data_IF_299939011112
#
_entry.id   IF_299939011112
#
_cell.length_a   1.000
_cell.length_b   1.000
_cell.length_c   1.000
_cell.angle_alpha   90.00
_cell.angle_beta   90.00
_cell.angle_gamma   90.00
#
_symmetry.space_group_name_H-M   'P 1'
#
loop_
_entity.id
_entity.type
_entity.pdbx_description
1 polymer ?
#
# COMPACT_ATOMS: atom_id res chain seq x y z
N UNK A 1 7.52 -84.71 -17.09
CA UNK A 1 8.17 -83.85 -15.49
C UNK A 1 9.18 -82.59 -16.26
N UNK A 2 8.46 -81.46 -17.02
CA UNK A 2 8.00 -80.28 -15.89
C UNK A 2 7.82 -79.91 -15.00
N UNK A 3 8.33 -78.51 -14.76
CA UNK A 3 8.61 -77.91 -13.85
C UNK A 3 10.40 -76.77 -14.35
N UNK A 4 9.90 -75.56 -14.25
CA UNK A 4 9.18 -74.72 -14.13
C UNK A 4 10.14 -72.89 -14.91
N UNK A 5 9.59 -72.87 -15.64
CA UNK A 5 10.02 -71.57 -15.95
C UNK A 5 9.28 -70.31 -15.52
N UNK A 6 9.92 -69.95 -14.04
CA UNK A 6 9.40 -69.13 -13.34
C UNK A 6 9.66 -67.55 -13.54
N UNK A 7 9.12 -67.04 -14.76
CA UNK A 7 8.61 -65.44 -14.20
C UNK A 7 8.68 -64.56 -13.22
N UNK A 8 10.04 -63.76 -13.57
CA UNK A 8 10.49 -62.40 -12.41
C UNK A 8 9.79 -61.21 -13.69
N UNK A 9 9.07 -60.82 -12.98
CA UNK A 9 8.27 -59.61 -13.24
C UNK A 9 9.78 -58.21 -13.81
N UNK A 10 9.19 -57.97 -14.82
CA UNK A 10 10.61 -56.74 -15.39
C UNK A 10 10.66 -55.76 -13.95
N UNK A 11 11.98 -55.55 -13.48
CA UNK A 11 12.15 -54.11 -13.01
C UNK A 11 10.65 -52.77 -13.64
N UNK A 12 10.59 -52.36 -12.59
CA UNK A 12 9.82 -51.39 -13.00
C UNK A 12 10.71 -50.02 -13.72
N UNK A 13 10.08 -49.67 -15.08
CA UNK A 13 10.89 -48.84 -15.70
C UNK A 13 10.70 -47.74 -14.74
N UNK A 14 11.69 -47.26 -14.08
CA UNK A 14 11.66 -45.94 -13.21
C UNK A 14 11.61 -45.04 -14.19
N UNK A 15 10.33 -44.39 -13.93
CA UNK A 15 9.74 -43.24 -14.23
C UNK A 15 10.76 -42.13 -14.63
N UNK A 16 11.96 -41.92 -14.75
CA UNK A 16 13.01 -40.52 -14.37
C UNK A 16 12.05 -40.03 -14.90
N UNK A 17 11.21 -39.04 -14.27
CA UNK A 17 10.96 -37.87 -14.05
C UNK A 17 12.14 -36.43 -14.20
N UNK A 18 12.67 -36.72 -15.48
CA UNK A 18 13.63 -35.64 -15.77
C UNK A 18 13.21 -34.74 -15.32
N UNK A 19 13.48 -34.25 -14.40
CA UNK A 19 13.68 -32.97 -13.46
C UNK A 19 14.68 -31.70 -14.92
N UNK A 20 13.67 -30.81 -15.91
CA UNK A 20 14.51 -30.26 -17.06
C UNK A 20 15.19 -29.01 -16.63
N UNK A 21 15.46 -29.21 -15.08
CA UNK A 21 16.34 -27.77 -14.24
C UNK A 21 17.93 -28.06 -14.17
N UNK A 22 18.41 -29.20 -14.17
CA UNK A 22 19.64 -29.70 -13.79
C UNK A 22 20.87 -29.87 -14.80
N UNK A 23 20.62 -30.16 -15.96
CA UNK A 23 21.71 -30.66 -17.04
C UNK A 23 22.35 -30.09 -17.77
N UNK A 24 22.38 -28.49 -18.00
CA UNK A 24 22.79 -27.79 -18.73
C UNK A 24 23.75 -26.53 -18.27
N UNK A 25 25.06 -26.53 -17.41
CA UNK A 25 25.85 -25.32 -16.90
C UNK A 25 26.15 -24.55 -17.80
N UNK A 26 26.41 -24.86 -18.87
CA UNK A 26 27.15 -24.63 -19.88
C UNK A 26 26.18 -23.11 -20.86
N UNK A 27 24.77 -23.42 -20.68
CA UNK A 27 24.00 -22.35 -21.23
C UNK A 27 22.67 -22.20 -20.28
N UNK A 28 23.26 -20.73 -19.64
CA UNK A 28 22.39 -20.01 -18.99
C UNK A 28 20.52 -20.44 -19.31
N UNK A 29 19.53 -21.07 -18.33
CA UNK A 29 18.29 -20.99 -18.87
C UNK A 29 18.00 -20.08 -19.60
N UNK A 30 17.39 -20.05 -21.15
CA UNK A 30 17.45 -18.72 -22.05
C UNK A 30 15.66 -18.75 -21.34
N UNK A 31 15.96 -17.65 -20.22
CA UNK A 31 14.60 -16.41 -19.80
C UNK A 31 13.54 -16.66 -20.71
N UNK A 32 12.38 -17.25 -20.21
CA UNK A 32 11.36 -17.53 -21.52
C UNK A 32 11.37 -15.99 -22.28
N UNK A 33 10.89 -16.23 -23.42
CA UNK A 33 11.49 -15.18 -24.19
C UNK A 33 9.73 -14.62 -24.01
N UNK A 34 9.76 -13.02 -24.15
CA UNK A 34 8.34 -12.32 -24.27
C UNK A 34 8.12 -12.30 -25.47
N UNK A 35 7.05 -12.29 -25.92
CA UNK A 35 5.90 -12.06 -26.63
C UNK A 35 6.35 -11.47 -28.07
N UNK A 36 6.38 -12.44 -28.82
CA UNK A 36 7.04 -11.53 -30.39
C UNK A 36 5.62 -11.12 -30.96
N UNK A 37 5.49 -9.99 -31.15
CA UNK A 37 4.82 -9.18 -32.18
C UNK A 37 4.60 -8.53 -33.26
N UNK A 38 4.47 -9.04 -34.25
CA UNK A 38 4.29 -8.80 -35.79
C UNK A 38 3.04 -7.81 -36.46
N UNK A 39 2.87 -6.57 -36.26
CA UNK A 39 2.47 -5.48 -36.59
C UNK A 39 2.69 -4.66 -37.15
N UNK A 40 1.81 -3.93 -38.10
CA UNK A 40 2.28 -3.04 -39.00
C UNK A 40 3.22 -2.09 -38.60
N UNK A 41 4.66 -1.51 -39.12
CA UNK A 41 5.77 -1.15 -38.72
C UNK A 41 6.37 -1.61 -37.36
N UNK A 42 6.10 -2.69 -37.00
CA UNK A 42 6.93 -3.22 -35.64
C UNK A 42 6.93 -4.69 -36.24
N UNK A 43 8.27 -4.92 -35.72
CA UNK A 43 8.37 -6.44 -35.98
C UNK A 43 9.34 -6.94 -34.29
N UNK A 44 9.24 -7.68 -33.36
CA UNK A 44 10.09 -7.63 -32.46
C UNK A 44 9.17 -8.11 -30.89
N UNK A 45 9.62 -8.08 -30.15
CA UNK A 45 9.16 -8.56 -28.45
C UNK A 45 8.24 -7.15 -27.91
N UNK A 46 7.37 -7.65 -27.07
CA UNK A 46 6.27 -6.50 -26.59
C UNK A 46 7.23 -5.89 -26.21
N UNK A 47 8.08 -5.90 -24.76
CA UNK A 47 8.75 -4.87 -24.29
C UNK A 47 9.26 -3.72 -25.15
N UNK A 48 10.07 -4.12 -26.13
CA UNK A 48 10.24 -3.13 -27.04
C UNK A 48 9.36 -2.09 -28.32
N UNK A 49 8.40 -2.97 -28.25
CA UNK A 49 7.33 -2.34 -28.69
C UNK A 49 6.71 -1.12 -27.89
N UNK A 50 6.59 -1.28 -26.52
CA UNK A 50 6.12 0.02 -25.35
C UNK A 50 7.31 0.95 -25.09
N UNK A 51 8.53 0.29 -24.84
CA UNK A 51 9.79 1.75 -24.77
C UNK A 51 9.41 2.56 -26.22
N UNK A 52 9.32 1.76 -27.31
CA UNK A 52 9.61 2.48 -28.55
C UNK A 52 8.06 3.41 -28.63
N UNK A 53 7.11 2.71 -28.07
CA UNK A 53 5.93 3.58 -28.15
C UNK A 53 5.72 5.13 -27.28
N UNK A 54 6.36 4.92 -25.75
CA UNK A 54 6.48 5.43 -24.75
C UNK A 54 7.60 6.89 -25.37
N UNK A 55 8.54 6.33 -26.17
CA UNK A 55 9.68 7.83 -26.43
C UNK A 55 8.45 8.09 -27.56
N UNK A 56 7.85 8.26 -28.48
CA UNK A 56 6.81 8.23 -29.49
C UNK A 56 7.06 8.30 -30.88
N UNK A 57 7.85 6.74 -30.66
CA UNK A 57 9.30 6.60 -31.86
C UNK A 57 7.86 5.55 -32.81
N UNK A 58 7.45 5.00 -32.60
CA UNK A 58 6.47 4.28 -33.57
C UNK A 58 4.85 4.99 -33.00
N UNK A 59 4.33 5.62 -34.09
CA UNK A 59 2.81 5.83 -34.16
C UNK A 59 1.57 5.08 -33.80
N UNK A 60 1.82 4.61 -32.59
CA UNK A 60 0.22 3.48 -32.04
C UNK A 60 -1.18 4.10 -32.96
N UNK A 61 -1.27 5.23 -33.42
CA UNK A 61 -2.69 5.26 -33.43
C UNK A 61 -3.13 4.70 -34.89
N UNK A 62 -2.02 4.70 -35.56
CA UNK A 62 -1.90 3.47 -36.93
C UNK A 62 -2.20 2.73 -37.05
N UNK A 63 -1.82 2.09 -35.96
CA UNK A 63 -1.84 0.28 -35.57
C UNK A 63 -3.71 -0.13 -35.25
N UNK A 64 -4.03 -1.09 -35.44
CA UNK A 64 -5.04 -2.03 -35.23
C UNK A 64 -4.74 -2.27 -33.41
N UNK A 65 -5.86 -1.99 -33.10
CA UNK A 65 -5.83 -2.12 -31.37
C UNK A 65 -6.59 -4.14 -31.65
N UNK A 66 -7.20 -4.26 -32.47
CA UNK A 66 -7.50 -5.82 -32.76
C UNK A 66 -6.54 -6.98 -32.79
N UNK A 67 -6.04 -5.79 -33.92
CA UNK A 67 -4.58 -7.13 -33.89
C UNK A 67 -3.81 -7.20 -33.60
N UNK A 68 -3.54 -5.77 -32.78
CA UNK A 68 -2.12 -6.20 -31.40
C UNK A 68 -2.60 -7.24 -29.89
N UNK A 69 -4.14 -7.01 -29.70
CA UNK A 69 -4.89 -8.14 -28.96
C UNK A 69 -4.83 -9.22 -29.32
N UNK A 70 -5.15 -9.58 -30.54
CA UNK A 70 -5.25 -10.96 -30.69
C UNK A 70 -3.92 -11.72 -31.25
N UNK A 71 -2.88 -11.07 -31.81
CA UNK A 71 -1.36 -11.64 -31.73
C UNK A 71 -1.04 -11.45 -30.30
N UNK A 72 -0.98 -10.69 -29.56
CA UNK A 72 -1.18 -11.07 -28.36
C UNK A 72 -1.46 -11.88 -27.33
N UNK A 73 -2.65 -12.39 -27.58
CA UNK A 73 -3.38 -13.40 -26.88
C UNK A 73 -3.11 -15.01 -27.33
N UNK A 74 -2.79 -14.78 -29.08
CA UNK A 74 -1.89 -15.67 -29.63
C UNK A 74 -0.96 -15.95 -28.82
N UNK A 75 -0.09 -15.44 -28.82
CA UNK A 75 1.25 -15.29 -28.21
C UNK A 75 1.46 -15.97 -26.88
N UNK A 76 0.33 -15.41 -25.84
CA UNK A 76 -0.24 -16.01 -24.70
C UNK A 76 -0.21 -17.33 -24.63
N UNK A 77 -0.82 -18.20 -25.45
CA UNK A 77 -1.69 -19.41 -25.61
C UNK A 77 -0.55 -20.11 -26.04
N UNK A 78 0.27 -19.73 -26.77
CA UNK A 78 1.42 -20.52 -27.45
C UNK A 78 2.70 -20.82 -25.97
N UNK A 79 2.71 -19.56 -25.34
CA UNK A 79 3.50 -19.75 -24.35
C UNK A 79 3.23 -20.12 -23.01
N UNK A 80 1.37 -20.72 -22.80
CA UNK A 80 0.95 -20.88 -21.27
C UNK A 80 1.87 -22.41 -21.20
N UNK A 81 1.77 -23.55 -21.43
CA UNK A 81 2.69 -24.45 -21.31
C UNK A 81 4.61 -24.50 -21.04
N UNK A 82 4.88 -23.34 -21.09
CA UNK A 82 6.16 -23.19 -21.02
C UNK A 82 6.72 -22.03 -19.97
N UNK A 83 6.21 -21.44 -19.35
CA UNK A 83 6.31 -19.94 -19.00
C UNK A 83 5.05 -19.95 -17.51
N UNK A 84 5.54 -19.99 -16.48
CA UNK A 84 4.94 -19.66 -15.22
C UNK A 84 4.02 -18.77 -15.12
N UNK A 85 3.18 -18.86 -14.42
CA UNK A 85 1.98 -17.92 -14.20
C UNK A 85 1.75 -16.49 -14.07
N UNK A 86 3.28 -16.26 -12.75
CA UNK A 86 3.79 -15.17 -12.36
C UNK A 86 4.05 -14.58 -13.95
N UNK A 87 5.16 -14.98 -14.78
CA UNK A 87 5.81 -14.36 -15.90
C UNK A 87 4.72 -13.54 -16.52
N UNK A 88 3.28 -14.77 -16.85
CA UNK A 88 2.23 -14.44 -17.78
C UNK A 88 1.49 -12.96 -17.36
N UNK A 89 1.84 -12.93 -15.90
CA UNK A 89 0.64 -11.47 -15.55
C UNK A 89 1.73 -10.39 -15.69
N UNK A 90 2.90 -10.53 -15.74
CA UNK A 90 3.99 -9.68 -15.91
C UNK A 90 3.80 -9.03 -17.31
N UNK A 91 3.49 -9.80 -18.26
CA UNK A 91 3.28 -9.52 -19.67
C UNK A 91 1.89 -9.27 -19.95
N UNK A 92 0.83 -9.53 -19.35
CA UNK A 92 -0.66 -8.80 -19.19
C UNK A 92 -0.07 -7.30 -19.11
N UNK A 93 0.16 -6.77 -17.94
CA UNK A 93 0.73 -5.45 -17.26
C UNK A 93 1.35 -4.57 -18.35
N UNK A 94 2.05 -5.54 -19.28
CA UNK A 94 3.24 -4.34 -20.58
C UNK A 94 2.00 -4.40 -21.50
N UNK A 95 1.00 -5.30 -21.91
CA UNK A 95 0.03 -5.18 -22.94
C UNK A 95 -0.88 -4.02 -22.85
N UNK A 96 -1.37 -4.07 -20.94
CA UNK A 96 -2.65 -2.97 -21.01
C UNK A 96 -2.27 -1.92 -20.84
N UNK A 97 -0.84 -1.46 -20.87
CA UNK A 97 -0.04 0.02 -20.79
C UNK A 97 0.02 0.40 -22.13
N UNK A 98 0.22 -0.86 -23.15
CA UNK A 98 0.54 -0.34 -24.63
C UNK A 98 -1.41 -0.01 -25.01
N UNK A 99 -1.69 -0.44 -24.56
CA UNK A 99 -3.66 -0.62 -24.62
C UNK A 99 -4.21 0.71 -24.05
N UNK A 100 -3.67 1.29 -23.24
CA UNK A 100 -4.14 2.33 -22.53
C UNK A 100 -3.28 3.50 -23.17
N UNK A 101 -1.89 3.26 -23.34
CA UNK A 101 -1.22 4.76 -24.03
C UNK A 101 -2.27 4.57 -25.27
N UNK A 102 -2.55 3.97 -26.26
CA UNK A 102 -3.19 3.89 -27.60
C UNK A 102 -4.42 4.42 -27.27
N UNK A 103 -5.41 4.34 -26.25
CA UNK A 103 -6.57 5.19 -25.90
C UNK A 103 -6.61 6.08 -25.85
N UNK A 104 -5.30 6.77 -24.93
CA UNK A 104 -5.08 8.03 -24.70
C UNK A 104 -5.03 8.40 -25.91
N UNK A 105 -4.46 8.17 -27.19
CA UNK A 105 -3.84 8.87 -28.08
C UNK A 105 -4.61 9.12 -29.35
N UNK A 106 -5.85 8.40 -29.14
CA UNK A 106 -7.13 8.73 -29.44
C UNK A 106 -7.71 9.51 -29.19
N UNK A 107 -8.35 9.98 -28.05
CA UNK A 107 -9.25 11.19 -27.55
C UNK A 107 -8.26 12.62 -27.25
N UNK A 108 -8.33 13.42 -28.23
CA UNK A 108 -8.04 14.89 -27.89
C UNK A 108 -8.61 15.09 -26.54
N UNK A 109 -7.86 15.34 -25.18
CA UNK A 109 -7.87 16.04 -24.36
C UNK A 109 -8.71 17.30 -24.21
N UNK A 110 -10.05 17.27 -23.69
CA UNK A 110 -10.80 18.53 -23.23
C UNK A 110 -9.56 19.58 -23.09
N UNK A 111 -9.74 21.11 -23.39
CA UNK A 111 -9.09 22.13 -22.49
C UNK A 111 -8.75 22.03 -21.02
N UNK A 112 -9.84 21.80 -20.45
CA UNK A 112 -10.23 21.31 -18.89
C UNK A 112 -9.05 20.22 -18.26
N UNK A 113 -9.60 19.39 -19.22
CA UNK A 113 -8.62 17.69 -19.05
C UNK A 113 -7.11 18.06 -19.33
N UNK A 114 -6.99 18.86 -20.09
CA UNK A 114 -5.63 18.98 -20.39
C UNK A 114 -4.54 20.07 -19.77
N UNK A 115 -5.03 21.04 -19.08
CA UNK A 115 -4.87 21.93 -17.67
C UNK A 115 -4.00 20.84 -16.54
N UNK A 116 -5.08 20.14 -16.35
CA UNK A 116 -5.20 18.82 -15.30
C UNK A 116 -4.20 17.96 -15.38
N UNK A 117 -4.27 17.51 -17.02
CA UNK A 117 -2.76 16.47 -16.92
C UNK A 117 -1.72 17.13 -17.38
N UNK A 118 -1.48 18.19 -17.11
CA UNK A 118 -0.24 19.20 -17.27
C UNK A 118 -0.06 19.14 -15.97
N UNK A 119 -0.57 19.60 -14.63
CA UNK A 119 -0.22 19.46 -13.43
C UNK A 119 0.25 18.26 -13.14
N UNK A 120 -0.61 16.89 -13.69
CA UNK A 120 -0.13 15.85 -12.77
C UNK A 120 1.01 15.30 -13.77
N UNK A 121 1.68 15.74 -15.02
CA UNK A 121 2.20 15.15 -15.49
C UNK A 121 3.73 15.65 -14.60
N UNK A 122 3.57 17.12 -14.31
CA UNK A 122 4.58 18.03 -13.49
C UNK A 122 4.88 17.20 -12.07
N UNK A 123 3.52 16.50 -11.50
CA UNK A 123 3.76 15.85 -10.36
C UNK A 123 4.40 14.59 -10.37
N UNK A 124 4.09 13.80 -11.85
CA UNK A 124 4.82 12.64 -11.66
C UNK A 124 6.21 12.72 -12.26
N UNK A 125 6.95 13.95 -13.10
CA UNK A 125 8.11 14.23 -13.54
C UNK A 125 8.65 14.46 -12.19
N UNK A 126 8.32 15.02 -11.26
CA UNK A 126 9.25 15.29 -10.02
C UNK A 126 9.48 13.60 -8.70
N UNK A 127 8.42 13.08 -8.79
CA UNK A 127 8.29 11.75 -8.16
C UNK A 127 9.37 10.66 -9.43
N UNK A 128 9.82 10.79 -10.31
CA UNK A 128 10.58 10.86 -11.12
C UNK A 128 12.02 10.56 -10.91
N UNK A 129 12.10 11.92 -10.51
CA UNK A 129 13.08 12.44 -10.08
C UNK A 129 13.68 12.16 -9.24
N UNK A 130 13.01 12.14 -8.40
CA UNK A 130 13.22 11.81 -6.96
C UNK A 130 13.59 10.25 -6.77
N UNK A 131 13.08 9.12 -7.35
CA UNK A 131 13.31 7.59 -7.51
C UNK A 131 14.35 7.41 -8.38
N UNK A 132 14.68 8.55 -9.32
CA UNK A 132 16.28 7.91 -9.64
C UNK A 132 16.87 9.10 -8.98
N UNK A 133 17.07 9.90 -8.41
CA UNK A 133 18.36 10.12 -7.06
C UNK A 133 18.43 9.25 -6.14
N UNK A 134 17.38 8.88 -5.75
CA UNK A 134 17.29 7.54 -4.47
C UNK A 134 18.12 6.65 -5.34
N UNK A 135 17.47 5.78 -6.65
CA UNK A 135 18.50 4.82 -7.63
C UNK A 135 19.87 4.86 -7.40
N UNK A 136 20.17 6.09 -7.83
CA UNK A 136 21.37 6.43 -7.94
C UNK A 136 22.62 6.53 -7.01
N UNK A 137 21.68 6.60 -5.35
CA UNK A 137 22.27 6.90 -4.27
C UNK A 137 21.96 5.74 -3.36
N UNK A 138 21.18 4.33 -4.05
CA UNK A 138 21.45 3.24 -3.36
C UNK A 138 22.69 2.69 -4.51
N UNK A 139 22.78 2.28 -6.08
CA UNK A 139 24.36 1.95 -6.57
C UNK A 139 25.29 2.73 -6.11
N UNK A 140 25.10 3.78 -5.80
CA UNK A 140 26.86 4.45 -5.32
C UNK A 140 26.81 3.58 -4.00
N UNK A 141 26.06 3.25 -3.05
CA UNK A 141 26.12 2.63 -1.61
C UNK A 141 26.61 0.88 -1.45
N UNK A 142 26.18 0.84 -2.97
CA UNK A 142 26.20 -0.99 -2.92
C UNK A 142 27.66 -0.94 -3.77
N UNK A 143 28.13 -0.06 -4.15
CA UNK A 143 28.96 -0.02 -4.98
C UNK A 143 30.61 -0.20 -3.56
N UNK A 144 30.02 0.46 -2.79
CA UNK A 144 31.21 0.75 -1.65
C UNK A 144 31.33 -0.80 -0.78
N UNK A 145 32.20 -0.92 -0.35
CA UNK A 145 32.74 -2.11 0.70
C UNK A 145 31.88 -2.48 1.79
N UNK A 146 31.35 -3.61 1.69
CA UNK A 146 30.42 -3.48 2.76
C UNK A 146 30.69 -4.59 3.77
N UNK A 147 30.51 -4.20 5.09
CA UNK A 147 30.90 -4.66 6.52
C UNK A 147 30.61 -5.92 6.51
N UNK A 148 30.94 -7.43 6.90
CA UNK A 148 29.97 -8.60 6.97
C UNK A 148 30.99 -9.20 5.12
N UNK A 149 30.63 -8.60 4.41
CA UNK A 149 30.82 -9.45 3.32
C UNK A 149 32.07 -8.98 2.29
N UNK A 150 33.00 -7.89 2.58
CA UNK A 150 33.71 -7.64 1.65
C UNK A 150 35.10 -6.97 2.67
N UNK A 151 34.49 -6.03 4.01
CA UNK A 151 35.46 -5.94 5.19
C UNK A 151 34.45 -6.43 6.15
N UNK A 152 36.09 -7.32 6.80
CA UNK A 152 35.91 -7.60 8.17
C UNK A 152 36.50 -6.63 9.35
N UNK A 153 35.33 -6.50 10.59
CA UNK A 153 36.15 -6.05 11.62
C UNK A 153 37.04 -6.53 12.16
N UNK A 154 37.91 -6.26 12.60
CA UNK A 154 38.91 -6.86 13.57
C UNK A 154 37.98 -7.31 14.88
N UNK A 155 37.96 -8.60 15.40
CA UNK A 155 37.65 -9.08 16.14
C UNK A 155 37.79 -8.08 17.33
N UNK A 156 37.19 -7.26 18.14
CA UNK A 156 37.66 -6.89 19.74
C UNK A 156 37.96 -7.83 20.45
N UNK A 157 39.19 -8.32 21.14
CA UNK A 157 40.26 -8.80 21.84
C UNK A 157 38.82 -8.37 23.06
N UNK A 158 38.77 -9.81 23.62
CA UNK A 158 38.16 -9.63 24.80
C UNK A 158 38.69 -9.16 25.99
N UNK A 159 38.99 -8.18 26.44
CA UNK A 159 39.66 -7.76 27.28
C UNK A 159 38.77 -8.81 28.53
N UNK A 160 39.76 -10.07 29.24
CA UNK A 160 39.36 -11.13 29.80
C UNK A 160 39.64 -9.91 30.73
N UNK A 161 37.80 -9.37 31.74
CA UNK A 161 37.91 -8.72 32.22
C UNK A 161 38.49 -9.44 34.08
N UNK A 162 39.42 -8.58 34.08
CA UNK A 162 39.79 -9.14 35.36
C UNK A 162 38.59 -10.15 36.07
N UNK A 163 39.14 -11.39 36.18
CA UNK A 163 38.00 -12.31 37.33
C UNK A 163 37.87 -11.35 38.67
N UNK A 164 37.14 -11.11 38.36
CA UNK A 164 36.26 -10.22 39.95
C UNK A 164 36.03 -11.14 40.22
N UNK A 165 36.34 -11.90 41.49
CA UNK A 165 36.09 -12.61 42.53
C UNK A 165 34.64 -13.17 42.19
N UNK A 166 33.95 -14.49 42.28
CA UNK A 166 32.46 -14.50 42.60
C UNK A 166 32.07 -13.95 44.02
N UNK A 167 33.00 -13.72 44.66
CA UNK A 167 32.54 -12.52 46.20
C UNK A 167 32.38 -11.14 45.60
N UNK A 168 32.88 -10.54 44.53
CA UNK A 168 32.19 -9.40 43.96
C UNK A 168 30.89 -9.74 43.22
N UNK A 169 30.97 -10.74 42.74
CA UNK A 169 29.47 -10.62 42.04
C UNK A 169 28.22 -11.07 43.42
N UNK A 170 28.52 -11.62 44.42
CA UNK A 170 28.04 -12.33 45.25
C UNK A 170 27.77 -10.52 46.07
N UNK A 171 29.31 -9.87 46.74
CA UNK A 171 28.60 -8.62 46.87
C UNK A 171 27.61 -7.64 46.37
N UNK A 172 27.84 -7.34 45.14
CA UNK A 172 26.91 -6.84 44.08
C UNK A 172 25.01 -7.25 44.66
N UNK A 173 25.25 -8.62 44.53
CA UNK A 173 23.95 -9.22 44.20
C UNK A 173 23.29 -8.89 45.89
N UNK A 174 23.98 -9.02 46.69
CA UNK A 174 23.68 -8.81 48.40
C UNK A 174 23.30 -6.97 48.07
N UNK A 175 23.53 -6.68 47.37
CA UNK A 175 23.32 -4.61 47.37
C UNK A 175 22.36 -4.82 47.28
N UNK A 176 22.00 -5.67 46.00
CA UNK A 176 20.38 -5.87 44.87
C UNK A 176 19.57 -5.70 45.41
N UNK A 177 19.35 -7.39 46.52
CA UNK A 177 19.17 -8.04 47.70
C UNK A 177 18.19 -6.84 49.09
N UNK A 178 19.46 -6.17 49.13
CA UNK A 178 19.35 -5.11 50.64
C UNK A 178 18.77 -3.66 50.19
N UNK A 179 19.07 -3.49 48.86
CA UNK A 179 18.45 -2.10 48.66
C UNK A 179 17.09 -2.26 48.74
N UNK A 180 15.89 -1.19 49.48
CA UNK A 180 14.66 -1.01 49.42
C UNK A 180 14.08 -1.40 48.62
N UNK A 181 13.74 -3.06 48.52
CA UNK A 181 12.44 -3.39 46.92
C UNK A 181 11.84 -2.29 46.39
N UNK A 182 12.62 -1.36 45.62
CA UNK A 182 11.79 -0.55 44.72
C UNK A 182 11.38 -1.51 43.64
N UNK A 183 10.07 -1.81 44.00
CA UNK A 183 9.67 -2.24 42.68
C UNK A 183 9.94 -1.73 41.89
N UNK A 184 10.42 -1.85 40.48
CA UNK A 184 11.08 -1.49 39.23
C UNK A 184 9.71 -0.82 38.86
N UNK A 185 9.67 0.66 38.85
CA UNK A 185 8.94 1.78 38.23
C UNK A 185 8.77 0.63 36.76
N UNK A 186 7.68 0.12 36.45
CA UNK A 186 7.25 -0.03 35.31
C UNK A 186 8.17 0.98 34.11
N UNK A 187 8.72 0.49 33.46
CA UNK A 187 9.19 0.74 32.28
C UNK A 187 8.03 1.62 31.25
N UNK A 188 8.31 3.10 30.96
CA UNK A 188 6.43 3.76 30.87
C UNK A 188 6.53 2.79 29.31
N UNK A 189 5.30 1.96 29.50
CA UNK A 189 4.68 1.60 28.67
C UNK A 189 4.04 2.54 27.76
N UNK A 190 4.37 2.34 26.03
CA UNK A 190 3.65 3.04 25.14
C UNK A 190 2.49 2.85 25.43
N UNK A 191 1.73 3.60 26.09
CA UNK A 191 -0.09 3.77 25.66
C UNK A 191 0.16 4.79 24.39
N UNK A 192 -0.11 4.12 23.77
CA UNK A 192 -1.13 4.87 22.31
C UNK A 192 -1.96 5.65 22.86
N UNK A 193 -1.77 7.22 22.67
CA UNK A 193 -2.78 8.02 23.24
C UNK A 193 -4.08 7.76 22.51
N UNK A 194 -4.82 7.43 22.79
CA UNK A 194 -6.20 6.54 22.26
C UNK A 194 -7.66 7.90 22.06
N UNK A 195 -7.45 7.73 20.93
CA UNK A 195 -7.97 9.53 20.84
C UNK A 195 -9.59 9.18 20.60
N UNK A 196 -9.76 10.11 21.74
CA UNK A 196 -11.75 9.86 21.74
C UNK A 196 -12.17 10.95 21.34
N UNK A 197 -12.68 10.26 20.10
CA UNK A 197 -13.54 10.51 18.88
C UNK A 197 -14.88 11.10 19.27
N UNK A 198 -15.41 12.32 19.58
CA UNK A 198 -16.81 11.90 19.88
C UNK A 198 -17.95 11.63 18.95
N UNK A 199 -18.50 10.55 19.52
CA UNK A 199 -19.01 9.14 19.08
C UNK A 199 -20.76 9.64 18.79
N UNK A 200 -20.90 9.29 17.46
CA UNK A 200 -22.99 10.02 17.37
C UNK A 200 -24.00 9.55 18.34
N UNK A 201 -23.74 8.55 18.79
CA UNK A 201 -24.39 8.05 20.47
C UNK A 201 -24.44 9.28 21.31
N UNK A 202 -23.05 10.00 21.31
CA UNK A 202 -23.34 10.89 22.37
C UNK A 202 -23.54 12.43 21.92
N UNK A 203 -23.20 12.76 20.55
CA UNK A 203 -23.97 13.89 19.74
C UNK A 203 -25.38 14.02 19.78
N UNK A 204 -26.29 12.46 19.38
CA UNK A 204 -27.77 12.26 19.53
C UNK A 204 -28.24 12.94 20.91
N UNK A 205 -27.67 12.51 21.86
CA UNK A 205 -28.01 12.65 23.45
C UNK A 205 -28.13 13.88 23.55
N UNK A 206 -26.52 15.01 23.42
CA UNK A 206 -26.79 16.38 23.10
C UNK A 206 -27.40 17.07 22.77
N UNK A 207 -27.92 16.85 21.12
CA UNK A 207 -28.68 17.78 20.28
C UNK A 207 -30.23 17.20 20.82
N UNK A 208 -30.87 16.14 21.81
CA UNK A 208 -32.56 15.88 22.26
C UNK A 208 -31.91 16.89 23.93
N UNK A 209 -30.79 16.79 24.01
CA UNK A 209 -31.00 17.36 25.18
C UNK A 209 -31.01 18.76 25.28
N UNK A 210 -29.99 19.75 24.32
CA UNK A 210 -30.59 20.82 24.19
C UNK A 210 -31.35 21.48 23.55
N UNK A 211 -32.21 20.63 22.32
CA UNK A 211 -33.57 20.68 21.38
C UNK A 211 -34.54 20.80 23.25
N UNK A 212 -34.47 20.15 23.54
CA UNK A 212 -35.54 19.98 24.92
C UNK A 212 -35.84 21.33 25.75
N UNK A 213 -34.37 22.24 25.90
CA UNK A 213 -34.22 23.29 26.54
C UNK A 213 -34.75 24.24 25.63
N UNK A 214 -34.18 24.19 24.26
CA UNK A 214 -34.23 25.15 23.90
C UNK A 214 -35.18 24.84 22.20
N UNK A 215 -36.00 24.80 22.20
CA UNK A 215 -37.78 24.02 21.10
C UNK A 215 -37.25 24.99 19.65
N UNK A 216 -36.81 26.32 19.81
CA UNK A 216 -36.71 27.10 18.35
C UNK A 216 -34.95 26.65 18.02
N UNK A 217 -34.41 25.91 18.55
CA UNK A 217 -32.58 25.40 18.01
C UNK A 217 -31.80 26.68 17.82
N UNK A 218 -30.98 25.83 16.83
CA UNK A 218 -30.19 27.02 16.69
C UNK A 218 -28.99 26.59 15.45
N UNK A 219 -27.87 27.22 15.36
CA UNK A 219 -26.60 26.72 14.41
C UNK A 219 -26.17 25.39 15.00
N UNK A 220 -25.92 24.53 14.23
CA UNK A 220 -25.17 23.30 14.37
C UNK A 220 -23.95 23.44 15.58
N UNK A 221 -23.25 24.84 15.21
CA UNK A 221 -22.43 25.13 16.43
C UNK A 221 -22.30 25.10 17.76
N UNK A 222 -23.61 24.54 18.12
CA UNK A 222 -24.30 25.18 19.56
C UNK A 222 -24.63 23.91 20.26
N UNK A 223 -24.23 22.77 19.50
CA UNK A 223 -24.73 21.24 19.30
C UNK A 223 -23.44 20.52 19.75
N UNK A 224 -21.99 21.66 19.79
CA UNK A 224 -20.30 21.06 20.05
C UNK A 224 -20.54 20.69 21.31
N UNK A 225 -19.53 19.66 20.97
CA UNK A 225 -19.34 19.45 23.35
C UNK A 225 -18.58 20.67 23.26
N UNK A 226 -18.48 21.25 24.47
CA UNK A 226 -17.11 22.10 25.05
C UNK A 226 -16.22 21.14 25.30
N UNK A 227 -14.90 21.20 24.25
CA UNK A 227 -13.79 20.83 24.28
C UNK A 227 -12.89 21.42 25.38
N UNK A 228 -12.58 20.27 26.29
CA UNK A 228 -11.98 21.11 27.50
C UNK A 228 -10.63 21.64 26.97
N UNK A 229 -9.69 22.74 27.62
CA UNK A 229 -8.47 23.09 27.56
C UNK A 229 -7.40 22.27 27.70
N UNK A 230 -6.76 21.95 26.55
CA UNK A 230 -5.01 21.17 26.09
C UNK A 230 -4.43 21.12 27.88
N UNK A 231 -4.50 19.90 28.10
CA UNK A 231 -3.33 19.80 29.69
C UNK A 231 -2.07 19.24 28.91
N UNK A 232 -2.27 19.20 27.43
CA UNK A 232 -0.65 18.53 26.88
C UNK A 232 -0.16 18.96 25.78
N UNK A 233 1.18 18.80 25.28
CA UNK A 233 1.81 19.09 24.11
C UNK A 233 1.18 18.05 23.10
N UNK A 234 0.84 19.03 21.81
CA UNK A 234 0.59 18.47 20.67
C UNK A 234 -1.01 17.89 20.15
N UNK A 235 -1.34 19.26 19.32
CA UNK A 235 -2.01 19.15 18.04
C UNK A 235 -3.23 19.08 17.81
N UNK A 236 -3.60 17.92 19.01
CA UNK A 236 -5.02 17.25 19.13
C UNK A 236 -6.09 17.83 18.75
N UNK A 237 -6.30 19.41 19.45
CA UNK A 237 -7.65 20.60 19.48
C UNK A 237 -8.20 20.23 18.07
N UNK A 238 -7.32 20.03 17.26
CA UNK A 238 -7.76 20.26 15.50
C UNK A 238 -8.41 19.41 15.22
N UNK A 239 -7.91 17.64 15.94
CA UNK A 239 -8.43 16.97 15.18
C UNK A 239 -9.50 16.33 16.01
N UNK A 240 -9.40 16.60 17.14
CA UNK A 240 -11.02 16.40 18.11
C UNK A 240 -12.07 17.52 17.91
N UNK A 241 -11.75 18.92 17.54
CA UNK A 241 -13.07 19.82 17.02
C UNK A 241 -13.40 18.85 15.57
N UNK A 242 -12.58 19.07 14.49
CA UNK A 242 -13.16 18.20 13.24
C UNK A 242 -13.89 16.81 13.89
N UNK A 243 -13.68 16.23 14.59
CA UNK A 243 -14.10 14.84 15.09
C UNK A 243 -15.41 15.15 15.48
N UNK A 244 -15.29 16.38 16.40
CA UNK A 244 -16.98 16.56 16.92
C UNK A 244 -17.89 17.18 16.15
N UNK A 245 -17.01 17.89 15.05
CA UNK A 245 -17.87 18.20 14.05
C UNK A 245 -18.67 17.30 13.18
N UNK A 246 -17.91 16.44 12.30
CA UNK A 246 -17.99 15.14 11.87
C UNK A 246 -19.30 13.65 12.76
N UNK A 247 -18.95 14.34 14.11
CA UNK A 247 -20.09 13.14 14.79
C UNK A 247 -21.64 13.88 14.88
N UNK A 248 -21.45 14.97 15.56
CA UNK A 248 -22.72 16.13 15.44
C UNK A 248 -23.19 16.31 14.10
N UNK A 249 -22.33 16.65 12.87
CA UNK A 249 -23.48 16.70 11.51
C UNK A 249 -24.02 15.40 11.00
N UNK A 250 -23.21 14.26 11.25
CA UNK A 250 -24.05 12.93 11.00
C UNK A 250 -25.10 12.48 11.82
N UNK A 251 -24.98 12.88 13.31
CA UNK A 251 -26.20 12.99 14.37
C UNK A 251 -27.53 13.87 13.92
N UNK A 252 -27.19 15.33 13.75
CA UNK A 252 -27.89 15.67 12.80
C UNK A 252 -28.71 14.95 11.56
N UNK A 253 -27.98 14.29 10.37
CA UNK A 253 -28.41 14.06 9.33
C UNK A 253 -29.28 12.92 9.29
N UNK A 254 -28.82 11.96 10.58
CA UNK A 254 -29.74 11.07 10.71
C UNK A 254 -31.08 11.13 11.87
N UNK A 255 -31.01 12.22 12.82
CA UNK A 255 -32.12 12.60 13.39
C UNK A 255 -33.29 13.40 12.36
N UNK A 256 -32.38 13.87 11.46
CA UNK A 256 -33.28 14.45 10.10
C UNK A 256 -33.83 13.82 9.23
N UNK A 257 -33.53 12.57 8.88
CA UNK A 257 -34.12 11.51 8.17
C UNK A 257 -34.87 10.94 8.96
N UNK A 258 -35.14 10.51 10.13
CA UNK A 258 -35.82 9.91 11.13
C UNK A 258 -37.39 11.06 11.34
N UNK A 259 -37.04 12.06 10.93
CA UNK A 259 -38.38 13.24 11.27
C UNK A 259 -38.13 13.51 12.53
N UNK A 260 -37.07 13.22 13.69
CA UNK A 260 -37.08 14.13 14.69
C UNK A 260 -36.55 15.51 15.43
N UNK A 261 -36.17 16.28 13.99
CA UNK A 261 -35.97 17.62 13.48
C UNK A 261 -35.52 18.11 11.94
N UNK A 262 -36.14 19.06 11.78
CA UNK A 262 -36.19 20.11 11.20
C UNK A 262 -34.34 20.51 10.81
N UNK A 263 -33.43 20.53 9.81
CA UNK A 263 -33.25 21.06 9.51
C UNK A 263 -32.70 22.18 8.28
N UNK A 264 -31.87 23.28 7.78
CA UNK A 264 -31.96 24.37 7.26
C UNK A 264 -31.05 24.80 7.17
N UNK A 265 -30.54 25.14 5.63
CA UNK A 265 -29.13 25.46 5.19
C UNK A 265 -29.70 26.74 4.24
N UNK A 266 -29.22 28.07 4.16
CA UNK A 266 -29.59 28.95 3.20
C UNK A 266 -28.73 28.94 1.48
N UNK A 267 -27.71 28.38 1.68
CA UNK A 267 -26.72 28.37 0.58
C UNK A 267 -25.57 26.94 0.95
N UNK A 268 -24.86 27.12 -0.25
CA UNK A 268 -23.80 26.27 0.03
C UNK A 268 -22.42 27.10 1.05
N UNK A 269 -22.35 26.19 2.34
CA UNK A 269 -21.42 26.59 3.25
C UNK A 269 -21.96 26.74 4.27
N UNK A 270 -23.32 27.82 3.92
CA UNK A 270 -23.83 28.13 4.89
C UNK A 270 -24.00 27.50 6.40
N UNK A 271 -24.08 27.92 7.78
CA UNK A 271 -24.28 27.70 8.55
C UNK A 271 -25.54 26.81 8.84
N UNK A 272 -25.90 25.81 9.30
CA UNK A 272 -26.78 24.79 9.17
C UNK A 272 -27.58 24.82 10.16
N UNK A 273 -28.76 25.17 10.32
CA UNK A 273 -29.63 25.42 11.53
C UNK A 273 -30.67 24.09 11.48
N UNK A 274 -30.83 23.64 12.56
CA UNK A 274 -31.70 22.65 13.30
C UNK A 274 -32.60 23.34 14.51
N UNK A 275 -34.03 23.06 14.23
CA UNK A 275 -34.97 23.45 15.05
C UNK A 275 -35.88 22.04 14.73
N UNK A 276 -36.86 21.72 16.02
CA UNK A 276 -37.45 20.79 16.09
C UNK A 276 -38.52 21.15 15.38
N UNK A 277 -39.43 19.71 14.56
CA UNK A 277 -40.80 20.29 13.42
C UNK A 277 -41.88 20.74 14.01
N UNK A 278 -41.61 21.91 13.34
CA UNK A 278 -43.24 22.63 13.54
C UNK A 278 -44.87 21.38 13.54
N UNK A 279 -45.32 21.25 14.02
CA UNK A 279 -46.41 20.68 13.83
C UNK A 279 -47.34 21.55 13.00
N UNK A 280 -47.35 21.07 12.00
CA UNK A 280 -48.53 21.43 10.80
C UNK A 280 -50.07 21.57 11.14
N UNK A 281 -50.46 22.79 11.78
CA UNK A 281 -51.80 22.52 12.37
C UNK A 281 -52.71 23.24 10.60
#
# INVERSE_FOLDING_TARGET
>A
MAEDEADLPPAPTDVMNVDPVWDNWETPPRVPSIPELHVDGFDGPLDLLLDLAERQQIDLGRLSALELITQFVVAMQRLAGRVTLERRADWLVLAARLLLLRSRLMFPASPAEAATAEQDAAAEELRLSEMLRIRAAATWLEARPQLGQEVFARPRQKQEGRTETTMALLEACLVVLRGPRSRPETAPLYRPVLMQFWRVDQALARIRELLAADPLGGELGIFLPALEPETGQGGNRTKQARGALAGTFVACLEMAKQGEIDAYQDGLFDPIRISLPQAAF
#
